data_IF_721195799274
#
_entry.id   IF_721195799274
#
_cell.length_a   1.000
_cell.length_b   1.000
_cell.length_c   1.000
_cell.angle_alpha   90.00
_cell.angle_beta   90.00
_cell.angle_gamma   90.00
#
_symmetry.space_group_name_H-M   'P 1'
#
loop_
_entity.id
_entity.type
_entity.pdbx_description
1 polymer ?
#
# COMPACT_ATOMS: atom_id res chain seq x y z
N UNK A 1 -17.49 8.31 -16.24
CA UNK A 1 -17.27 8.15 -15.01
C UNK A 1 -16.36 8.98 -14.08
N UNK A 2 -16.41 9.56 -13.34
CA UNK A 2 -16.15 10.64 -12.11
C UNK A 2 -14.20 10.13 -11.99
N UNK A 3 -13.98 11.00 -11.67
CA UNK A 3 -12.32 10.84 -11.31
C UNK A 3 -12.26 10.41 -9.93
N UNK A 4 -13.25 10.93 -8.97
CA UNK A 4 -13.13 9.74 -7.73
C UNK A 4 -13.67 8.24 -7.77
N UNK A 5 -14.33 8.02 -9.06
CA UNK A 5 -14.41 6.62 -9.18
C UNK A 5 -13.23 5.97 -9.49
N UNK A 6 -12.13 5.95 -10.07
CA UNK A 6 -10.96 5.89 -10.53
C UNK A 6 -9.99 5.64 -9.54
N UNK A 7 -9.79 6.71 -8.11
CA UNK A 7 -9.40 6.52 -6.92
C UNK A 7 -9.76 5.34 -6.40
N UNK A 8 -11.06 5.19 -6.29
CA UNK A 8 -11.64 4.04 -5.31
C UNK A 8 -11.77 3.04 -6.14
N UNK A 9 -11.72 2.67 -6.86
CA UNK A 9 -12.14 1.63 -7.53
C UNK A 9 -11.13 0.31 -7.54
N UNK A 10 -9.98 0.61 -7.77
CA UNK A 10 -9.30 -0.49 -7.30
C UNK A 10 -8.67 -1.00 -6.25
N UNK A 11 -9.46 -0.34 -5.30
CA UNK A 11 -8.95 -0.68 -3.70
C UNK A 11 -10.18 -1.02 -3.31
N UNK A 12 -11.34 -0.53 -3.71
CA UNK A 12 -12.84 -1.35 -3.27
C UNK A 12 -12.75 -2.32 -4.15
N UNK A 13 -12.61 -2.59 -5.45
CA UNK A 13 -12.50 -4.00 -6.02
C UNK A 13 -11.40 -5.37 -5.23
N UNK A 14 -10.54 -4.73 -4.77
CA UNK A 14 -9.59 -5.67 -3.93
C UNK A 14 -10.27 -5.94 -2.67
N UNK A 15 -11.02 -4.56 -2.02
CA UNK A 15 -11.81 -5.10 -0.43
C UNK A 15 -13.35 -6.31 -0.99
N UNK A 16 -13.47 -5.72 -1.72
CA UNK A 16 -14.98 -7.22 -2.25
C UNK A 16 -14.82 -8.03 -2.58
N UNK A 17 -13.65 -8.29 -3.01
CA UNK A 17 -12.75 -9.85 -3.37
C UNK A 17 -11.98 -10.48 -2.34
N UNK A 18 -11.88 -9.64 -1.51
CA UNK A 18 -11.22 -9.88 0.22
C UNK A 18 -12.51 -10.58 0.77
N UNK A 19 -13.47 -10.14 0.72
CA UNK A 19 -14.92 -10.62 1.43
C UNK A 19 -15.75 -11.78 0.65
N UNK A 20 -15.26 -11.69 -0.65
CA UNK A 20 -16.43 -12.89 -1.78
C UNK A 20 -15.68 -14.12 -2.12
N UNK A 21 -14.31 -13.67 -2.12
CA UNK A 21 -13.73 -14.66 -2.67
C UNK A 21 -13.00 -15.87 -0.84
N UNK A 22 -12.62 -17.05 -1.15
CA UNK A 22 -11.78 -17.59 -0.26
C UNK A 22 -10.59 -17.18 -0.10
N UNK A 23 -9.82 -17.11 1.16
CA UNK A 23 -8.51 -16.92 1.58
C UNK A 23 -7.46 -18.56 1.14
N UNK A 24 -7.59 -18.09 -0.68
CA UNK A 24 -6.81 -19.23 -0.83
C UNK A 24 -5.89 -18.42 -1.84
N UNK A 25 -4.93 -19.29 -2.21
CA UNK A 25 -3.18 -18.49 -3.04
C UNK A 25 -3.87 -17.93 -4.62
N UNK A 26 -4.93 -18.82 -5.09
CA UNK A 26 -5.64 -19.02 -6.57
C UNK A 26 -6.35 -17.47 -6.39
N UNK A 27 -7.57 -17.73 -5.20
CA UNK A 27 -8.49 -15.98 -4.99
C UNK A 27 -7.49 -15.06 -4.82
N UNK A 28 -6.13 -14.97 -4.36
CA UNK A 28 -5.09 -13.66 -4.31
C UNK A 28 -4.34 -13.57 -5.67
N UNK A 29 -4.14 -14.34 -6.72
CA UNK A 29 -4.25 -14.02 -7.87
C UNK A 29 -4.80 -13.32 -9.03
N UNK A 30 -6.21 -14.20 -8.39
CA UNK A 30 -7.39 -13.21 -9.46
C UNK A 30 -7.36 -12.10 -8.86
N UNK A 31 -7.59 -11.62 -7.57
CA UNK A 31 -7.61 -10.53 -6.87
C UNK A 31 -6.83 -9.77 -7.43
N UNK A 32 -5.50 -9.85 -7.54
CA UNK A 32 -3.79 -9.02 -8.04
C UNK A 32 -4.53 -9.01 -9.26
N UNK A 33 -5.07 -10.27 -9.81
CA UNK A 33 -4.90 -9.87 -11.84
C UNK A 33 -6.14 -8.75 -12.46
N UNK A 34 -7.32 -8.58 -11.12
CA UNK A 34 -8.38 -7.93 -11.39
C UNK A 34 -7.90 -6.35 -10.60
N UNK A 35 -7.38 -6.21 -10.21
CA UNK A 35 -6.70 -4.74 -9.56
C UNK A 35 -5.27 -4.39 -10.41
N UNK A 36 -4.92 -4.90 -10.91
CA UNK A 36 -3.99 -5.32 -11.99
C UNK A 36 -4.33 -4.27 -13.36
N UNK A 37 -5.28 -5.26 -13.82
CA UNK A 37 -5.69 -4.69 -14.95
C UNK A 37 -6.54 -3.48 -14.53
N UNK A 38 -7.27 -3.31 -13.72
CA UNK A 38 -8.05 -1.82 -13.13
C UNK A 38 -6.68 -0.80 -13.11
N UNK A 39 -5.79 -0.59 -12.17
CA UNK A 39 -4.75 0.05 -12.67
C UNK A 39 -4.11 0.38 -13.75
N UNK A 40 -3.82 -1.05 -14.76
CA UNK A 40 -3.11 -0.75 -15.87
C UNK A 40 -4.08 -0.10 -17.23
N UNK A 41 -5.27 -0.13 -17.04
CA UNK A 41 -6.44 0.74 -17.59
C UNK A 41 -6.02 2.17 -17.36
N UNK A 42 -6.35 2.86 -15.84
CA UNK A 42 -6.08 3.45 -15.68
C UNK A 42 -4.51 4.35 -16.40
N UNK A 43 -3.45 3.75 -16.16
CA UNK A 43 -2.03 4.01 -16.48
C UNK A 43 -2.14 4.60 -17.94
N UNK A 44 -3.40 3.90 -18.92
CA UNK A 44 -3.21 3.64 -20.73
C UNK A 44 -4.05 5.20 -21.01
N UNK A 45 -5.15 5.87 -19.91
CA UNK A 45 -6.80 6.48 -20.45
C UNK A 45 -5.72 7.96 -19.86
N UNK A 46 -6.49 8.80 -19.94
CA UNK A 46 -6.51 10.71 -19.31
C UNK A 46 -6.37 10.35 -18.22
N UNK A 47 -6.28 8.92 -16.93
CA UNK A 47 -5.92 8.70 -15.80
C UNK A 47 -4.29 9.14 -15.09
N UNK A 48 -3.60 8.47 -16.46
CA UNK A 48 -2.52 9.11 -16.56
C UNK A 48 -1.90 10.28 -15.92
N UNK A 49 -2.92 11.48 -16.02
CA UNK A 49 -2.25 12.59 -15.79
C UNK A 49 -2.74 12.77 -14.35
N UNK A 50 -3.28 11.76 -13.73
CA UNK A 50 -3.69 11.89 -12.65
C UNK A 50 -2.92 11.43 -11.40
N UNK A 51 -1.90 10.29 -11.94
CA UNK A 51 -0.80 9.89 -11.09
C UNK A 51 0.43 10.53 -11.62
N UNK A 52 0.47 11.31 -12.77
CA UNK A 52 1.62 12.32 -12.99
C UNK A 52 1.49 13.98 -12.52
N UNK A 53 0.42 13.93 -11.95
CA UNK A 53 0.39 15.28 -10.98
C UNK A 53 0.32 16.71 -12.22
N UNK A 54 -0.62 16.20 -13.31
CA UNK A 54 -1.03 17.54 -13.99
C UNK A 54 -1.93 18.62 -12.98
N UNK A 55 -1.32 20.07 -13.35
CA UNK A 55 -1.85 20.73 -12.17
C UNK A 55 -3.66 20.64 -12.69
N UNK A 56 -4.42 20.67 -11.29
CA UNK A 56 -5.77 20.89 -11.21
C UNK A 56 -6.35 21.53 -10.91
N UNK A 57 -6.43 22.91 -11.16
CA UNK A 57 -7.02 24.35 -10.70
C UNK A 57 -7.98 23.75 -9.31
N UNK A 58 -8.67 22.31 -8.90
CA UNK A 58 -9.51 22.64 -7.84
C UNK A 58 -9.54 21.71 -6.72
N UNK A 59 -7.89 21.46 -6.02
CA UNK A 59 -7.61 20.99 -4.98
C UNK A 59 -6.01 21.48 -4.94
N UNK A 60 -6.03 22.43 -3.82
CA UNK A 60 -4.97 23.55 -3.28
C UNK A 60 -4.17 23.08 -2.74
N UNK A 61 -3.88 21.58 -3.18
CA UNK A 61 -2.62 21.13 -2.85
C UNK A 61 -1.54 21.33 -3.72
N UNK A 62 -0.62 21.91 -3.60
CA UNK A 62 0.38 23.03 -4.97
C UNK A 62 0.86 21.29 -5.78
N UNK A 63 0.66 21.61 -6.83
CA UNK A 63 1.52 20.61 -7.70
C UNK A 63 2.36 20.72 -8.27
N UNK A 64 3.87 20.47 -7.55
CA UNK A 64 4.86 20.42 -8.36
C UNK A 64 5.22 19.08 -8.76
N UNK A 65 4.78 19.38 -10.10
CA UNK A 65 4.85 17.88 -11.02
C UNK A 65 5.55 17.92 -12.44
N UNK A 66 6.78 17.84 -12.19
CA UNK A 66 7.61 17.51 -13.51
C UNK A 66 8.33 16.26 -13.09
N UNK A 67 8.88 15.63 -14.20
CA UNK A 67 9.75 14.75 -14.01
C UNK A 67 10.54 14.48 -13.19
N UNK A 68 11.66 15.73 -12.86
CA UNK A 68 12.26 16.67 -11.71
C UNK A 68 11.50 16.04 -10.55
N UNK A 69 9.89 15.54 -10.43
CA UNK A 69 9.62 15.36 -8.94
C UNK A 69 9.82 13.94 -8.42
N UNK A 70 9.93 13.25 -10.03
CA UNK A 70 10.52 11.61 -9.92
C UNK A 70 11.85 11.28 -8.57
N UNK A 71 12.58 12.00 -9.62
CA UNK A 71 14.41 11.74 -9.07
C UNK A 71 14.08 12.49 -7.35
N UNK A 72 13.70 13.38 -6.93
CA UNK A 72 13.35 14.29 -5.80
C UNK A 72 12.13 13.30 -4.95
N UNK A 73 12.00 12.41 -5.41
CA UNK A 73 10.39 11.42 -4.92
C UNK A 73 11.50 10.36 -4.56
N UNK A 74 12.15 9.82 -5.92
CA UNK A 74 12.73 8.34 -5.40
C UNK A 74 13.52 7.47 -3.59
N UNK A 75 14.31 8.64 -3.30
CA UNK A 75 15.40 8.95 -2.45
C UNK A 75 14.49 8.83 -1.14
N UNK A 76 13.57 9.50 -0.77
CA UNK A 76 12.86 10.19 0.30
C UNK A 76 11.94 8.75 0.51
N UNK A 77 11.24 8.33 -0.71
CA UNK A 77 10.74 7.28 -1.42
C UNK A 77 11.32 6.26 -0.35
N UNK A 78 12.46 5.69 -0.89
CA UNK A 78 13.03 4.10 -0.51
C UNK A 78 13.71 4.25 1.11
N UNK A 79 13.93 5.47 1.33
CA UNK A 79 14.32 5.77 2.72
C UNK A 79 12.87 5.72 3.71
N UNK A 80 12.30 6.44 3.95
CA UNK A 80 10.70 6.13 4.28
C UNK A 80 10.71 4.62 4.40
N UNK A 81 10.13 4.30 2.88
CA UNK A 81 9.95 2.82 2.76
C UNK A 81 10.83 1.59 3.74
N UNK A 82 12.12 1.97 3.76
CA UNK A 82 12.96 0.83 4.75
C UNK A 82 12.99 1.45 6.37
N UNK A 83 12.54 2.58 6.50
CA UNK A 83 12.52 2.95 7.75
C UNK A 83 10.94 2.58 8.64
N UNK A 84 10.05 2.62 7.45
CA UNK A 84 8.55 1.57 8.04
C UNK A 84 8.84 0.31 7.71
N UNK A 85 9.57 -0.42 6.71
CA UNK A 85 9.66 -2.16 7.53
C UNK A 85 10.52 -2.08 8.29
N UNK A 86 11.30 -1.25 8.75
CA UNK A 86 12.24 -1.30 10.21
C UNK A 86 11.28 -0.97 11.62
N UNK A 87 10.37 -0.29 11.73
CA UNK A 87 9.25 -0.34 12.35
C UNK A 87 8.25 -1.17 12.25
N UNK A 88 7.80 -1.83 11.21
CA UNK A 88 6.99 -2.98 10.84
C UNK A 88 7.17 -3.96 11.51
N UNK A 89 8.37 -5.04 11.31
CA UNK A 89 8.82 -6.25 11.96
C UNK A 89 9.56 -5.44 13.56
N UNK A 90 10.29 -4.57 13.78
CA UNK A 90 10.83 -4.44 15.01
C UNK A 90 10.35 -4.63 16.35
N UNK A 91 9.10 -4.52 16.83
CA UNK A 91 8.37 -4.62 17.97
C UNK A 91 8.42 -6.16 18.07
N UNK A 92 8.16 -6.97 16.84
CA UNK A 92 7.73 -8.88 16.91
C UNK A 92 9.49 -9.18 17.03
N UNK A 93 10.83 -8.84 16.51
CA UNK A 93 11.90 -9.04 16.95
C UNK A 93 12.65 -8.66 17.92
N UNK A 94 12.36 -7.83 18.46
CA UNK A 94 12.34 -7.28 20.04
C UNK A 94 11.95 -7.95 20.92
N UNK A 95 10.67 -8.53 20.49
CA UNK A 95 9.56 -9.83 21.64
C UNK A 95 9.15 -8.77 22.83
N UNK A 96 8.13 -7.45 21.89
CA UNK A 96 7.77 -6.91 22.96
C UNK A 96 6.38 -7.20 23.43
N UNK A 97 6.01 -7.92 24.16
CA UNK A 97 4.96 -8.33 24.59
C UNK A 97 3.43 -7.67 24.75
N UNK A 98 3.46 -6.57 25.24
CA UNK A 98 2.88 -5.24 25.17
C UNK A 98 2.25 -5.19 24.32
N UNK A 99 3.33 -5.27 22.96
CA UNK A 99 2.81 -4.83 21.36
C UNK A 99 1.76 -6.26 21.06
N UNK A 100 2.46 -7.23 20.92
CA UNK A 100 1.87 -8.26 20.66
C UNK A 100 0.36 -8.75 21.54
N UNK A 101 0.38 -8.38 22.55
CA UNK A 101 -0.91 -8.19 23.44
C UNK A 101 -1.90 -7.26 22.53
N UNK A 102 -1.74 -6.11 22.28
CA UNK A 102 -2.46 -4.63 22.56
C UNK A 102 -2.37 -4.42 21.28
N UNK A 103 -1.70 -4.64 19.63
CA UNK A 103 -1.61 -4.20 18.70
C UNK A 103 -1.48 -5.03 17.93
N UNK A 104 -1.74 -6.51 18.10
CA UNK A 104 -1.91 -7.13 16.88
C UNK A 104 -3.32 -7.90 17.08
N UNK A 105 -4.08 -7.76 15.73
CA UNK A 105 -5.98 -8.25 15.70
C UNK A 105 -5.26 -9.69 14.62
N UNK A 106 -5.58 -10.54 14.98
CA UNK A 106 -5.48 -11.89 14.29
C UNK A 106 -4.24 -12.58 14.57
N UNK A 107 -4.44 -13.39 13.59
CA UNK A 107 -3.31 -14.61 13.51
C UNK A 107 -2.39 -14.24 11.95
N UNK A 108 -2.63 -13.50 11.68
CA UNK A 108 -1.85 -12.86 10.28
C UNK A 108 -1.46 -14.10 9.40
N UNK A 109 -0.50 -13.89 8.47
CA UNK A 109 0.32 -14.81 7.62
C UNK A 109 -0.70 -15.82 6.84
N UNK A 110 -0.17 -15.74 5.36
CA UNK A 110 -1.01 -16.46 4.26
C UNK A 110 0.30 -17.80 3.81
N UNK A 111 0.70 -18.59 4.94
CA UNK A 111 1.17 -19.87 4.73
C UNK A 111 0.88 -20.68 3.39
N UNK A 112 -0.51 -20.56 3.44
CA UNK A 112 -0.88 -20.70 2.08
C UNK A 112 -0.76 -20.65 0.90
N UNK A 113 -0.19 -19.62 1.11
CA UNK A 113 0.46 -18.84 -0.51
C UNK A 113 2.17 -19.58 -0.54
N UNK A 114 2.95 -19.69 0.98
CA UNK A 114 4.14 -20.44 0.48
C UNK A 114 4.01 -21.91 -0.10
N UNK A 115 2.89 -22.75 0.43
CA UNK A 115 2.76 -23.86 0.74
C UNK A 115 1.94 -24.49 -1.06
N UNK A 116 1.95 -23.63 -1.50
CA UNK A 116 1.15 -23.22 -3.62
C UNK A 116 2.69 -22.84 -4.29
N UNK A 117 3.68 -22.48 -3.35
CA UNK A 117 5.20 -22.72 -4.36
C UNK A 117 5.38 -21.46 -4.88
N UNK A 118 6.72 -21.59 -4.88
CA UNK A 118 7.33 -19.87 -5.69
C UNK A 118 6.75 -19.22 -6.62
N UNK A 119 6.36 -19.86 -7.63
CA UNK A 119 5.00 -18.91 -8.47
C UNK A 119 4.02 -17.70 -8.33
N UNK A 120 3.39 -18.40 -7.02
CA UNK A 120 2.63 -18.09 -5.98
C UNK A 120 3.21 -17.05 -5.18
N UNK A 121 4.19 -17.39 -4.31
CA UNK A 121 5.30 -16.48 -3.91
C UNK A 121 5.18 -14.99 -4.80
N UNK A 122 5.91 -15.52 -5.86
CA UNK A 122 5.96 -14.36 -7.04
C UNK A 122 5.16 -13.24 -7.05
N UNK A 123 4.01 -14.12 -7.39
CA UNK A 123 2.74 -13.34 -7.52
C UNK A 123 2.33 -12.12 -6.43
N UNK A 124 2.38 -12.76 -4.89
CA UNK A 124 2.25 -12.03 -3.65
C UNK A 124 3.04 -10.80 -3.41
N UNK A 125 4.46 -11.27 -4.44
CA UNK A 125 5.51 -10.14 -3.90
C UNK A 125 5.16 -9.14 -5.01
N UNK A 126 4.65 -9.55 -6.05
CA UNK A 126 4.68 -8.64 -7.06
C UNK A 126 2.98 -7.77 -6.63
N UNK A 127 2.04 -8.75 -6.58
CA UNK A 127 0.62 -8.17 -6.38
C UNK A 127 0.83 -6.88 -5.16
N UNK A 128 1.29 -7.10 -4.08
CA UNK A 128 1.79 -6.50 -3.15
C UNK A 128 2.91 -5.30 -2.78
N UNK A 129 3.89 -5.36 -3.57
CA UNK A 129 4.63 -4.41 -3.66
C UNK A 129 4.02 -3.59 -4.39
N UNK A 130 3.69 -4.11 -5.44
CA UNK A 130 3.80 -2.81 -6.96
C UNK A 130 1.73 -2.41 -7.21
N UNK A 131 1.17 -3.97 -7.07
CA UNK A 131 -0.63 -3.46 -7.70
C UNK A 131 -1.47 -2.81 -6.19
N UNK A 132 -0.84 -3.78 -5.11
CA UNK A 132 -1.96 -3.30 -3.97
C UNK A 132 -1.12 -1.95 -3.34
N UNK A 133 -0.07 -1.47 -3.14
CA UNK A 133 0.55 -0.18 -2.88
C UNK A 133 -0.24 0.85 -3.68
N UNK A 134 0.26 0.61 -4.91
CA UNK A 134 -0.57 1.41 -6.46
C UNK A 134 -2.30 1.91 -6.02
N UNK A 135 -3.10 0.82 -5.37
CA UNK A 135 -4.85 1.05 -5.41
C UNK A 135 -4.63 1.84 -4.21
N UNK A 136 -4.18 0.80 -3.06
CA UNK A 136 -3.97 1.93 -1.66
C UNK A 136 -3.78 3.31 -1.36
N UNK A 137 -2.53 3.83 -2.20
CA UNK A 137 -2.28 5.35 -1.77
C UNK A 137 -3.35 5.64 -2.96
N UNK A 138 -3.85 5.34 -3.94
CA UNK A 138 -4.52 6.04 -4.45
C UNK A 138 -5.87 6.24 -3.90
N UNK A 139 -6.75 5.52 -3.29
CA UNK A 139 -7.81 5.56 -2.01
C UNK A 139 -7.16 6.35 -0.73
N UNK A 140 -6.21 5.97 -0.47
CA UNK A 140 -6.28 6.10 1.01
C UNK A 140 -5.12 8.17 0.93
N UNK A 141 -4.49 8.26 0.10
CA UNK A 141 -3.29 9.58 0.06
C UNK A 141 -4.62 10.84 -1.20
N UNK A 142 -4.47 10.01 -2.17
CA UNK A 142 -5.60 11.25 -3.02
C UNK A 142 -6.82 10.66 -3.36
N UNK A 143 -7.40 10.01 -2.63
CA UNK A 143 -8.99 10.57 -2.37
C UNK A 143 -9.01 10.70 -1.02
N UNK A 144 -8.78 9.74 0.05
CA UNK A 144 -9.53 9.88 1.44
C UNK A 144 -9.10 10.81 2.09
N UNK A 145 -7.81 11.18 1.94
CA UNK A 145 -7.44 12.75 2.33
C UNK A 145 -8.02 13.80 2.39
N UNK A 146 -8.24 13.78 0.65
CA UNK A 146 -9.19 14.75 0.39
C UNK A 146 -10.25 15.12 1.13
N UNK A 147 -11.26 14.03 1.23
CA UNK A 147 -12.75 13.34 1.77
C UNK A 147 -13.15 13.69 2.93
N UNK A 148 -12.20 13.39 3.94
CA UNK A 148 -11.67 12.98 5.10
C UNK A 148 -10.80 14.07 5.84
N UNK A 149 -10.24 14.07 5.42
CA UNK A 149 -8.72 14.63 5.96
C UNK A 149 -7.79 13.56 6.55
N UNK A 150 -6.76 13.92 7.14
CA UNK A 150 -5.73 13.21 7.39
C UNK A 150 -5.66 12.16 8.48
N UNK A 151 -6.14 12.23 9.15
CA UNK A 151 -6.32 12.11 10.91
C UNK A 151 -7.79 10.35 10.77
N UNK A 152 -7.90 10.81 10.03
CA UNK A 152 -9.68 10.01 9.35
C UNK A 152 -8.79 8.89 8.23
N UNK A 153 -7.91 9.31 7.23
CA UNK A 153 -7.14 8.58 6.76
C UNK A 153 -6.18 7.75 7.71
N UNK A 154 -5.44 7.95 8.11
CA UNK A 154 -4.50 7.78 9.16
C UNK A 154 -5.00 6.29 10.17
N UNK A 155 -6.28 6.54 10.79
CA UNK A 155 -7.34 6.02 11.14
C UNK A 155 -7.46 4.86 10.65
N UNK A 156 -8.34 4.81 8.91
CA UNK A 156 -9.00 3.67 8.49
C UNK A 156 -7.23 2.91 7.80
N UNK A 157 -6.63 3.72 7.58
CA UNK A 157 -5.07 2.81 7.06
C UNK A 157 -4.94 1.97 8.70
N UNK A 158 -4.55 2.09 9.39
CA UNK A 158 -4.19 1.56 10.72
C UNK A 158 -5.31 0.15 11.05
N UNK A 159 -6.66 0.34 11.08
CA UNK A 159 -7.78 -0.81 11.22
C UNK A 159 -7.38 -1.46 10.10
N UNK A 160 -7.39 -1.36 8.68
CA UNK A 160 -7.10 -2.44 7.78
C UNK A 160 -5.98 -3.37 7.90
N UNK A 161 -5.38 -3.23 9.04
CA UNK A 161 -3.93 -3.69 8.98
C UNK A 161 -4.06 -4.56 10.62
N UNK A 162 -3.42 -5.85 10.52
CA UNK A 162 -4.02 -6.41 11.91
C UNK A 162 -2.74 -6.15 12.83
N UNK A 163 -2.03 -5.65 12.10
CA UNK A 163 -0.82 -4.50 13.35
C UNK A 163 -1.00 -3.33 13.34
N UNK A 164 -2.49 -2.85 13.50
CA UNK A 164 -2.80 -1.49 13.77
C UNK A 164 -1.59 -0.25 14.09
N UNK A 165 -1.03 -0.63 14.99
CA UNK A 165 -0.05 0.84 15.43
C UNK A 165 0.96 0.52 14.22
N UNK A 166 1.53 -0.13 13.94
CA UNK A 166 2.89 0.05 12.99
C UNK A 166 2.47 0.75 11.88
N UNK A 167 1.03 0.14 11.66
CA UNK A 167 0.28 0.34 10.29
C UNK A 167 -0.45 2.15 10.62
N UNK A 168 -0.80 2.45 11.71
CA UNK A 168 -0.58 3.89 12.17
C UNK A 168 0.29 4.44 11.87
N UNK A 169 1.46 4.97 11.74
CA UNK A 169 2.90 4.76 11.56
C UNK A 169 2.91 4.72 10.36
N UNK A 170 2.74 4.02 9.85
CA UNK A 170 3.21 3.50 7.95
C UNK A 170 2.10 4.74 7.26
N UNK A 171 0.99 4.56 8.06
CA UNK A 171 -0.08 5.46 7.59
C UNK A 171 0.63 7.06 7.81
N UNK A 172 0.34 7.88 8.92
CA UNK A 172 1.50 9.11 9.53
C UNK A 172 2.73 9.07 7.92
N UNK A 173 3.77 8.28 7.68
CA UNK A 173 4.49 8.64 7.23
C UNK A 173 4.03 8.46 5.66
N UNK A 174 3.51 7.93 5.35
CA UNK A 174 3.21 8.18 3.71
C UNK A 174 2.42 9.05 3.45
N UNK A 175 1.09 9.58 4.40
CA UNK A 175 0.54 10.69 4.14
C UNK A 175 1.38 11.90 4.58
N UNK A 176 2.29 12.25 5.64
CA UNK A 176 2.86 13.42 5.41
C UNK A 176 4.16 12.95 4.18
N UNK A 177 4.82 12.49 3.81
CA UNK A 177 5.33 12.19 2.38
C UNK A 177 4.69 12.42 1.18
N UNK A 178 3.11 12.36 1.28
CA UNK A 178 2.20 12.79 0.37
C UNK A 178 2.28 14.18 -0.16
N UNK A 179 1.88 14.32 1.18
CA UNK A 179 1.81 15.91 1.66
C UNK A 179 2.60 17.21 0.67
N UNK A 180 4.09 16.52 1.16
CA UNK A 180 5.54 17.27 1.24
C UNK A 180 6.00 16.99 -0.35
N UNK A 181 6.09 15.44 -1.18
CA UNK A 181 6.47 15.23 -2.14
C UNK A 181 5.30 14.67 -3.06
N UNK A 182 4.09 14.43 -2.86
CA UNK A 182 3.15 13.71 -3.93
C UNK A 182 3.00 12.37 -3.80
N UNK A 183 1.97 12.19 -4.94
CA UNK A 183 1.50 10.55 -4.93
C UNK A 183 2.73 9.48 -4.89
N UNK A 184 3.50 10.14 -6.30
CA UNK A 184 4.85 8.86 -6.64
C UNK A 184 5.54 8.70 -5.21
N UNK A 185 6.19 9.58 -4.42
CA UNK A 185 6.74 9.35 -3.60
C UNK A 185 6.26 8.16 -1.90
N UNK A 186 4.93 8.73 -2.08
CA UNK A 186 3.79 7.62 -1.30
C UNK A 186 4.22 6.06 -1.84
N UNK A 187 3.77 6.45 -3.27
CA UNK A 187 3.51 4.94 -3.58
C UNK A 187 5.13 4.62 -3.84
N UNK A 188 5.92 4.94 -3.98
CA UNK A 188 7.16 4.15 -3.84
C UNK A 188 7.62 4.11 -2.49
N UNK A 189 7.46 4.54 -1.82
CA UNK A 189 7.37 4.24 0.11
C UNK A 189 6.53 2.53 0.31
N UNK A 190 5.81 2.79 0.04
CA UNK A 190 4.91 1.72 0.46
C UNK A 190 5.05 0.74 -0.66
N UNK A 191 5.68 0.62 -2.11
CA UNK A 191 6.22 -0.29 -2.74
C UNK A 191 7.50 -0.99 -1.85
N UNK A 192 8.39 0.01 -2.01
CA UNK A 192 9.50 -0.04 -0.85
C UNK A 192 9.31 -1.36 0.62
N UNK A 193 8.55 -0.55 1.22
CA UNK A 193 8.37 -1.42 2.44
C UNK A 193 7.41 -2.98 2.05
N UNK A 194 6.49 -2.99 1.40
CA UNK A 194 5.95 -4.08 1.04
C UNK A 194 7.02 -5.52 0.04
N UNK A 195 7.79 -4.60 -0.26
CA UNK A 195 8.75 -5.06 -1.54
C UNK A 195 10.06 -5.78 -0.39
N UNK A 196 10.58 -4.76 0.24
CA UNK A 196 12.11 -5.34 1.72
C UNK A 196 10.87 -6.42 2.52
N UNK A 197 9.86 -6.27 2.84
CA UNK A 197 8.95 -6.96 3.90
C UNK A 197 8.47 -8.43 3.02
N UNK A 198 8.30 -8.51 1.88
CA UNK A 198 8.10 -9.54 1.10
C UNK A 198 9.66 -10.63 0.81
N UNK A 199 10.33 -9.99 0.68
CA UNK A 199 11.96 -10.30 0.53
C UNK A 199 12.32 -11.35 1.72
N UNK A 200 12.19 -10.47 2.92
CA UNK A 200 12.85 -10.79 4.21
C UNK A 200 11.65 -12.18 4.74
N UNK A 201 10.54 -12.04 4.40
CA UNK A 201 9.41 -12.91 4.97
C UNK A 201 10.05 -13.80 4.64
N UNK A 202 10.34 -14.08 3.07
CA UNK A 202 11.00 -15.08 2.53
C UNK A 202 12.49 -16.21 2.71
N UNK A 203 12.70 -14.85 3.24
CA UNK A 203 14.38 -15.25 3.74
C UNK A 203 14.37 -15.97 5.10
N UNK A 204 13.47 -15.47 5.49
CA UNK A 204 13.02 -15.48 7.17
C UNK A 204 12.38 -16.67 7.70
N UNK A 205 11.24 -17.04 6.81
CA UNK A 205 10.44 -17.56 6.82
C UNK A 205 9.24 -17.39 7.91
N UNK A 206 9.22 -16.01 8.43
CA UNK A 206 8.03 -15.42 9.01
C UNK A 206 7.18 -15.09 8.39
N UNK A 207 6.49 -15.85 8.05
CA UNK A 207 5.06 -15.58 7.68
C UNK A 207 3.98 -14.78 7.74
N UNK A 208 3.64 -14.73 9.16
CA UNK A 208 3.28 -13.90 9.93
C UNK A 208 3.42 -12.79 9.91
N UNK A 209 3.54 -12.33 9.16
CA UNK A 209 3.94 -10.82 8.30
C UNK A 209 3.38 -10.37 6.84
N UNK A 210 2.99 -11.22 6.27
CA UNK A 210 2.61 -11.50 5.41
C UNK A 210 1.36 -12.36 4.47
#
# INVERSE_FOLDING_TARGET
MTRSFWMIAPYAAWMVLMATLPATATAYAIRTGVVAAMVGWMLRGECRKLLLGEPHREYAVSPRSDFRSLASSLLPGLITGILVFAIWIGPEQFDWEWYRKWCIVGEGGTQAVAEAGVAMIAVRLVGSAFVISVAEELFFRKWLISFAGFWWMVALFAIEHDRWLVGAIAGVAYGLLYLRKGLGAAIIAHATTNLVLGLWVIRSGQWQFW
#
